data_IF_976766321404
#
_entry.id   IF_976766321404
#
_cell.length_a   1.000
_cell.length_b   1.000
_cell.length_c   1.000
_cell.angle_alpha   90.00
_cell.angle_beta   90.00
_cell.angle_gamma   90.00
#
_symmetry.space_group_name_H-M   'P 1'
#
loop_
_entity.id
_entity.type
_entity.pdbx_description
1 polymer ?
#
# COMPACT_ATOMS: atom_id res chain seq x y z
N UNK A 1 -0.74 17.81 5.85
CA UNK A 1 -1.30 17.09 5.36
C UNK A 1 -0.84 16.28 4.47
N UNK A 2 -0.56 15.14 4.56
CA UNK A 2 0.02 14.22 3.41
C UNK A 2 -0.98 13.31 2.40
N UNK A 3 -0.89 13.36 1.40
CA UNK A 3 -1.66 12.89 0.38
C UNK A 3 -0.70 11.19 0.21
N UNK A 4 -1.70 10.17 0.78
CA UNK A 4 -1.06 8.66 0.09
C UNK A 4 -2.06 8.21 -0.86
N UNK A 5 -0.80 7.12 -1.59
CA UNK A 5 -1.78 6.02 -2.75
C UNK A 5 -1.37 5.00 -2.08
N UNK A 6 -2.32 3.71 -2.69
CA UNK A 6 -2.21 2.63 -2.43
C UNK A 6 -2.71 1.76 -3.16
N UNK A 7 -2.35 0.29 -3.29
CA UNK A 7 -2.12 -0.89 -4.01
C UNK A 7 -2.98 -2.10 -2.98
N UNK A 8 -4.20 -2.14 -3.47
CA UNK A 8 -4.73 -3.07 -2.16
C UNK A 8 -5.55 -4.64 -2.67
N UNK A 9 -5.06 -5.29 -1.83
CA UNK A 9 -5.62 -6.81 -2.72
C UNK A 9 -5.41 -7.72 -1.33
N UNK A 10 -5.54 -9.09 -1.50
CA UNK A 10 -5.07 -9.89 -0.35
C UNK A 10 -4.07 -10.30 -0.19
N UNK A 11 -3.39 -10.22 1.13
CA UNK A 11 -2.32 -10.79 1.52
C UNK A 11 -1.68 -12.12 0.82
N UNK A 12 -2.77 -12.83 0.34
CA UNK A 12 -1.94 -14.03 -0.22
C UNK A 12 -1.06 -13.93 -2.04
N UNK A 13 -2.48 -12.79 -2.42
CA UNK A 13 -2.27 -12.33 -3.75
C UNK A 13 -0.65 -11.51 -3.80
N UNK A 14 -0.74 -10.30 -2.82
CA UNK A 14 0.39 -9.57 -2.65
C UNK A 14 1.62 -10.32 -2.44
N UNK A 15 1.63 -11.36 -1.55
CA UNK A 15 2.19 -11.71 -0.88
C UNK A 15 3.13 -13.37 -1.21
N UNK A 16 2.18 -14.10 -2.16
CA UNK A 16 2.27 -15.24 -2.44
C UNK A 16 2.50 -15.37 -4.25
N UNK A 17 1.30 -14.97 -4.66
CA UNK A 17 0.67 -15.11 -5.99
C UNK A 17 1.73 -14.06 -7.20
N UNK A 18 1.68 -13.03 -6.48
CA UNK A 18 3.04 -11.87 -7.32
C UNK A 18 4.33 -11.28 -6.49
N UNK A 19 5.18 -12.57 -6.56
CA UNK A 19 6.35 -11.90 -6.02
C UNK A 19 6.66 -10.30 -6.34
N UNK A 20 6.36 -9.61 -5.09
CA UNK A 20 7.01 -8.69 -5.18
C UNK A 20 8.70 -8.08 -4.38
N UNK A 21 9.14 -9.36 -4.07
CA UNK A 21 10.42 -9.23 -3.31
C UNK A 21 11.31 -8.38 -4.17
N UNK A 22 11.73 -8.91 -5.38
CA UNK A 22 12.34 -8.04 -6.52
C UNK A 22 12.19 -6.90 -6.85
N UNK A 23 10.63 -6.60 -7.22
CA UNK A 23 10.51 -4.82 -7.17
C UNK A 23 10.47 -4.38 -5.98
N UNK A 24 10.85 -4.51 -4.90
CA UNK A 24 11.02 -4.00 -3.88
C UNK A 24 12.89 -3.78 -3.52
N UNK A 25 13.35 -4.81 -3.96
CA UNK A 25 14.53 -4.59 -3.57
C UNK A 25 15.77 -3.90 -4.38
N UNK A 26 14.74 -4.10 -6.17
CA UNK A 26 15.09 -3.10 -7.31
C UNK A 26 15.09 -1.42 -6.83
N UNK A 27 14.14 -1.25 -6.33
CA UNK A 27 13.60 -0.14 -6.05
C UNK A 27 14.12 0.82 -4.80
N UNK A 28 14.94 -0.17 -3.61
CA UNK A 28 14.93 0.15 -2.61
C UNK A 28 16.98 0.40 -2.92
N UNK A 29 17.26 -0.27 -3.76
CA UNK A 29 18.99 -0.35 -4.41
C UNK A 29 18.86 0.96 -4.54
N UNK A 30 18.01 1.58 -6.39
CA UNK A 30 17.86 3.00 -6.35
C UNK A 30 18.12 3.80 -6.10
N UNK A 31 17.06 3.74 -4.47
CA UNK A 31 16.68 4.69 -3.98
C UNK A 31 18.38 5.08 -2.98
N UNK A 32 19.03 3.70 -2.72
CA UNK A 32 20.43 4.22 -1.32
C UNK A 32 21.17 4.62 -2.55
N UNK A 33 21.24 4.01 -4.33
CA UNK A 33 22.32 4.35 -5.26
C UNK A 33 22.05 6.75 -5.01
N UNK A 34 20.85 6.70 -5.21
CA UNK A 34 20.46 8.52 -5.36
C UNK A 34 20.36 9.22 -4.28
N UNK A 35 20.84 8.76 -3.05
CA UNK A 35 20.63 9.08 -1.67
C UNK A 35 19.35 9.43 -1.48
N UNK A 36 18.06 8.73 -1.96
CA UNK A 36 16.40 9.37 -1.92
C UNK A 36 15.88 8.44 -0.55
N UNK A 37 15.57 9.29 0.11
CA UNK A 37 14.75 8.43 0.97
C UNK A 37 13.51 7.44 0.39
N UNK A 38 13.46 6.76 1.79
CA UNK A 38 12.06 5.59 1.01
C UNK A 38 10.85 6.29 0.83
N UNK A 39 9.67 6.23 0.19
CA UNK A 39 9.06 6.88 -0.04
C UNK A 39 7.47 5.99 -0.52
N UNK A 40 7.91 4.88 -0.28
CA UNK A 40 7.15 3.29 -0.46
C UNK A 40 7.02 2.21 1.02
N UNK A 41 5.80 1.36 1.37
CA UNK A 41 6.03 0.52 2.34
C UNK A 41 4.78 -0.67 1.76
N UNK A 42 4.98 -1.40 2.20
CA UNK A 42 4.08 -2.52 2.11
C UNK A 42 3.17 -3.20 3.62
N UNK A 43 1.91 -2.78 3.83
CA UNK A 43 1.52 -2.79 5.38
C UNK A 43 0.56 -3.85 4.95
N UNK A 44 0.58 -4.89 5.83
CA UNK A 44 0.11 -6.02 6.01
C UNK A 44 -1.64 -5.37 6.97
N UNK A 45 -2.88 -6.05 6.62
CA UNK A 45 -3.90 -5.54 7.26
C UNK A 45 -3.76 -3.90 7.85
N UNK A 46 -4.06 -3.34 7.00
CA UNK A 46 -3.89 -2.10 7.01
C UNK A 46 -4.74 -1.31 7.94
N UNK A 47 -4.39 -0.16 8.84
CA UNK A 47 -5.63 -0.13 9.69
C UNK A 47 -6.76 1.28 8.73
N UNK A 48 -5.86 1.58 8.10
CA UNK A 48 -6.37 2.55 7.10
C UNK A 48 -7.73 2.30 6.67
N UNK A 49 -8.18 1.20 6.25
CA UNK A 49 -9.18 0.45 6.15
C UNK A 49 -10.39 -0.08 6.92
N UNK A 50 -9.77 0.98 8.11
CA UNK A 50 -11.14 0.75 9.31
C UNK A 50 -11.83 2.14 8.96
N UNK A 51 -11.04 2.90 8.59
CA UNK A 51 -11.95 4.51 8.28
C UNK A 51 -13.31 4.04 7.48
N UNK A 52 -14.18 4.81 8.17
CA UNK A 52 -15.31 4.76 7.07
C UNK A 52 -15.60 5.56 6.01
N UNK A 53 -14.49 5.85 5.66
CA UNK A 53 -14.56 6.64 4.29
C UNK A 53 -13.69 4.86 3.44
N UNK A 54 -13.51 4.46 3.96
CA UNK A 54 -12.40 3.26 3.19
C UNK A 54 -13.81 1.66 3.06
N UNK A 55 -14.89 1.83 3.84
CA UNK A 55 -15.88 0.59 4.05
C UNK A 55 -16.28 0.04 2.93
N UNK A 56 -16.14 0.52 1.37
CA UNK A 56 -16.82 -0.26 0.41
C UNK A 56 -15.29 -0.44 -0.43
N UNK A 57 -13.98 0.02 -0.22
CA UNK A 57 -13.03 -0.84 -0.42
C UNK A 57 -13.26 -2.01 0.34
N UNK A 58 -12.59 -1.91 1.29
CA UNK A 58 -12.48 -2.81 2.40
C UNK A 58 -13.62 -4.04 2.07
N UNK A 59 -15.01 -3.83 1.64
CA UNK A 59 -15.89 -4.89 1.09
C UNK A 59 -15.43 -5.47 0.23
N UNK A 60 -14.83 -4.86 -0.79
CA UNK A 60 -14.15 -5.33 -2.23
C UNK A 60 -12.97 -5.95 -2.14
N UNK A 61 -12.01 -6.52 -0.83
CA UNK A 61 -11.10 -6.76 -0.90
C UNK A 61 -11.02 -8.42 0.40
N UNK A 62 -10.39 -9.23 -0.67
CA UNK A 62 -10.67 -10.36 0.39
C UNK A 62 -9.54 -10.35 1.34
N UNK A 63 -10.18 -10.49 2.76
CA UNK A 63 -9.71 -10.39 3.65
C UNK A 63 -8.57 -12.03 4.13
N UNK A 64 -7.42 -11.94 4.40
CA UNK A 64 -6.53 -10.49 4.60
C UNK A 64 -6.44 -10.23 4.01
N UNK A 65 -5.94 -8.03 3.83
CA UNK A 65 -5.96 -7.49 3.06
C UNK A 65 -3.95 -7.07 3.63
N UNK A 66 -3.35 -6.55 2.36
CA UNK A 66 -2.29 -6.14 2.23
C UNK A 66 -2.51 -5.00 1.56
N UNK A 67 -1.41 -4.01 1.31
CA UNK A 67 -1.43 -2.91 0.83
C UNK A 67 0.13 -2.39 0.57
N UNK A 68 -0.03 -1.40 -0.90
CA UNK A 68 1.82 -1.30 -0.62
C UNK A 68 1.18 0.22 -1.00
N UNK A 69 1.64 0.76 -0.21
CA UNK A 69 1.42 2.35 -0.17
C UNK A 69 2.70 3.13 -0.02
N UNK A 70 2.55 4.66 -1.03
CA UNK A 70 3.74 5.08 -1.15
C UNK A 70 2.79 6.83 -1.81
N UNK A 71 3.68 7.57 -1.93
CA UNK A 71 3.60 9.05 -1.64
C UNK A 71 3.74 9.64 -3.09
N UNK A 72 4.02 8.53 -4.21
CA UNK A 72 4.27 8.70 -5.72
C UNK A 72 3.56 7.59 -6.13
N UNK A 73 2.85 8.97 -7.11
CA UNK A 73 1.23 8.09 -7.45
C UNK A 73 2.03 7.61 -9.05
N UNK A 74 3.00 7.55 -9.42
CA UNK A 74 3.37 7.17 -10.38
C UNK A 74 3.68 5.77 -9.77
N UNK A 75 4.42 5.73 -8.87
CA UNK A 75 4.63 4.41 -8.73
C UNK A 75 3.32 3.62 -8.37
N UNK A 76 2.42 3.43 -8.01
CA UNK A 76 0.96 3.15 -7.39
C UNK A 76 0.35 2.61 -9.01
N UNK A 77 0.67 4.25 -10.13
CA UNK A 77 -0.34 3.35 -11.06
C UNK A 77 0.50 2.59 -12.14
N UNK A 78 2.17 2.68 -11.86
CA UNK A 78 2.71 1.71 -12.42
C UNK A 78 2.71 0.52 -11.98
N UNK A 79 2.46 0.25 -10.51
CA UNK A 79 1.97 -1.33 -9.85
C UNK A 79 0.52 -1.59 -10.33
N UNK A 80 -0.33 -0.77 -10.47
CA UNK A 80 -1.73 -1.27 -11.18
C UNK A 80 -1.65 -1.80 -12.25
N UNK A 81 -0.88 -1.17 -13.50
CA UNK A 81 -0.63 -1.89 -14.78
C UNK A 81 0.30 -3.26 -14.37
N UNK A 82 0.89 -3.22 -13.77
CA UNK A 82 1.84 -4.79 -13.24
C UNK A 82 0.86 -5.78 -13.01
N UNK A 83 -0.08 -5.39 -11.35
CA UNK A 83 -0.41 -6.08 -11.03
C UNK A 83 -1.89 -6.87 -11.77
N UNK A 84 -2.48 -5.56 -12.35
CA UNK A 84 -3.92 -6.01 -12.84
C UNK A 84 -4.77 -5.90 -11.92
N UNK A 85 -5.12 -6.93 -11.14
CA UNK A 85 -6.72 -7.82 -9.85
C UNK A 85 -5.93 -6.98 -8.81
N UNK A 86 -5.86 -5.40 -8.96
CA UNK A 86 -5.46 -4.88 -7.24
C UNK A 86 -6.80 -3.54 -7.62
N UNK A 87 -7.21 -3.24 -6.48
CA UNK A 87 -8.01 -2.06 -5.55
C UNK A 87 -6.60 -0.80 -6.13
N UNK A 88 -6.95 0.56 -6.70
CA UNK A 88 -5.90 1.53 -6.05
C UNK A 88 -7.24 2.67 -5.61
N UNK A 89 -6.49 3.77 -4.99
CA UNK A 89 -6.90 4.89 -4.62
C UNK A 89 -6.14 5.81 -3.48
N UNK A 90 -6.98 6.56 -2.95
CA UNK A 90 -5.28 7.91 -2.25
C UNK A 90 -6.47 7.88 -0.81
N UNK A 91 -5.54 8.55 0.13
CA UNK A 91 -5.97 8.93 1.11
C UNK A 91 -5.14 10.30 1.73
N UNK A 92 -5.95 11.12 2.46
CA UNK A 92 -4.90 11.87 3.46
C UNK A 92 -5.01 11.42 5.00
N UNK A 93 -3.57 11.73 5.48
CA UNK A 93 -3.24 11.43 6.24
C UNK A 93 -1.90 12.41 7.08
N UNK A 94 -1.61 12.26 8.71
CA UNK A 94 -2.98 11.98 9.55
C UNK A 94 -4.05 13.07 9.34
N UNK A 95 -5.19 12.35 9.81
CA UNK A 95 -6.47 12.51 9.73
C UNK A 95 -7.07 12.33 10.98
N UNK A 96 -8.48 12.59 11.49
CA UNK A 96 -9.04 11.95 12.67
C UNK A 96 -9.31 10.22 12.46
N UNK A 97 -9.64 10.34 10.92
CA UNK A 97 -10.32 8.75 10.92
C UNK A 97 -8.75 8.25 10.39
N UNK A 98 -7.45 8.37 10.25
CA UNK A 98 -6.28 8.08 9.74
C UNK A 98 -5.64 8.86 10.14
N UNK A 99 -5.34 8.52 11.59
CA UNK A 99 -4.31 9.13 12.24
C UNK A 99 -2.59 8.79 12.11
N UNK A 100 -2.34 6.96 11.50
CA UNK A 100 -1.04 6.85 10.94
C UNK A 100 -1.44 6.02 9.61
N UNK A 101 -0.97 6.37 8.67
CA UNK A 101 -1.34 5.95 7.39
C UNK A 101 -0.19 4.70 6.84
N UNK A 102 0.05 4.22 7.64
CA UNK A 102 0.99 2.93 8.05
C UNK A 102 1.24 2.03 8.82
N UNK A 103 -0.26 2.16 9.61
CA UNK A 103 -0.60 1.45 10.66
C UNK A 103 -0.88 0.35 10.15
N UNK A 104 -0.51 -0.97 10.86
CA UNK A 104 -1.50 -2.35 10.72
C UNK A 104 -1.82 -2.56 11.67
N UNK A 105 -3.14 -3.69 11.65
CA UNK A 105 -3.80 -4.23 12.23
C UNK A 105 -3.11 -5.80 12.86
N UNK A 106 -2.10 -6.11 12.09
CA UNK A 106 -1.57 -7.48 12.21
C UNK A 106 -0.55 -7.57 13.74
N UNK A 107 -0.52 -8.02 14.20
CA UNK A 107 0.01 -8.02 15.76
C UNK A 107 1.32 -9.28 15.41
N UNK A 108 2.15 -8.95 15.83
CA UNK A 108 3.34 -9.84 15.30
C UNK A 108 3.61 -11.16 16.01
#
# INVERSE_FOLDING_TARGET
>A
MQTYYYVLASQRFLLEEEPLDEVFKERTRNYNEQEKQIDFWLVKQPAFLEAPTMAEVKAKCPQPAAAIISTDPAFITWLKLRLEYVLTGEFPAPSPTIPDALASLQTA
#
